data_IF_391562264343
#
_entry.id   IF_391562264343
#
_cell.length_a   1.000
_cell.length_b   1.000
_cell.length_c   1.000
_cell.angle_alpha   90.00
_cell.angle_beta   90.00
_cell.angle_gamma   90.00
#
_symmetry.space_group_name_H-M   'P 1'
#
loop_
_entity.id
_entity.type
_entity.pdbx_description
1 polymer ?
#
# COMPACT_ATOMS: atom_id res chain seq x y z
N UNK A 1 33.30 1.92 -6.45
CA UNK A 1 32.13 3.26 -7.33
C UNK A 1 31.91 2.05 -8.21
N UNK A 2 32.10 1.52 -9.56
CA UNK A 2 30.87 0.74 -9.80
C UNK A 2 29.96 -0.17 -9.48
N UNK A 3 30.68 -0.61 -8.66
CA UNK A 3 29.36 -1.65 -8.05
C UNK A 3 28.51 -1.14 -7.09
N UNK A 4 29.15 -0.05 -6.13
CA UNK A 4 27.97 1.43 -5.51
C UNK A 4 26.74 1.57 -6.53
N UNK A 5 27.58 2.06 -7.89
CA UNK A 5 26.48 2.18 -8.76
C UNK A 5 25.27 1.30 -9.31
N UNK A 6 26.28 -0.11 -9.58
CA UNK A 6 24.96 -1.16 -9.65
C UNK A 6 24.03 -1.03 -8.71
N UNK A 7 24.25 -1.21 -7.00
CA UNK A 7 23.61 -1.46 -5.63
C UNK A 7 22.12 -0.30 -5.71
N UNK A 8 22.90 0.49 -5.78
CA UNK A 8 22.13 2.26 -6.18
C UNK A 8 20.56 1.58 -6.91
N UNK A 9 21.29 1.37 -8.55
CA UNK A 9 20.10 1.09 -9.77
C UNK A 9 19.15 0.32 -9.04
N UNK A 10 19.95 -1.18 -8.65
CA UNK A 10 18.85 -2.52 -8.13
C UNK A 10 18.07 -1.53 -7.04
N UNK A 11 18.39 -0.72 -6.00
CA UNK A 11 17.33 -0.57 -5.06
C UNK A 11 16.25 -0.04 -5.18
N UNK A 12 16.74 1.21 -6.47
CA UNK A 12 16.05 1.99 -7.28
C UNK A 12 14.66 1.38 -8.01
N UNK A 13 15.08 0.46 -9.15
CA UNK A 13 14.50 -0.31 -10.05
C UNK A 13 13.63 -1.86 -8.74
N UNK A 14 14.01 -1.89 -7.64
CA UNK A 14 13.47 -2.83 -6.78
C UNK A 14 12.25 -1.96 -6.21
N UNK A 15 12.51 -0.58 -5.52
CA UNK A 15 11.09 -0.08 -4.99
C UNK A 15 10.25 0.60 -5.91
N UNK A 16 10.39 0.81 -7.28
CA UNK A 16 9.58 1.02 -8.45
C UNK A 16 9.14 0.00 -9.09
N UNK A 17 10.30 -1.29 -8.87
CA UNK A 17 8.67 -2.40 -9.13
C UNK A 17 7.79 -2.58 -8.35
N UNK A 18 8.47 -2.69 -6.67
CA UNK A 18 7.45 -2.93 -5.98
C UNK A 18 6.16 -1.98 -5.90
N UNK A 19 6.23 -0.70 -6.26
CA UNK A 19 5.55 0.40 -6.61
C UNK A 19 4.75 -0.08 -7.71
N UNK A 20 5.04 -0.97 -8.64
CA UNK A 20 4.66 -0.90 -9.66
C UNK A 20 3.64 -2.87 -9.84
N UNK A 21 4.02 -3.40 -8.87
CA UNK A 21 3.26 -4.86 -8.69
C UNK A 21 2.21 -4.88 -7.75
N UNK A 22 2.26 -3.97 -6.84
CA UNK A 22 0.94 -3.75 -6.34
C UNK A 22 -0.22 -3.35 -7.28
N UNK A 23 -0.33 -3.27 -8.12
CA UNK A 23 -1.13 -3.14 -9.44
C UNK A 23 -1.68 -3.99 -9.78
N UNK A 24 -1.36 -5.39 -9.61
CA UNK A 24 -1.39 -6.81 -10.34
C UNK A 24 -2.31 -7.13 -9.26
N UNK A 25 -1.77 -7.39 -7.75
CA UNK A 25 -2.31 -8.24 -6.64
C UNK A 25 -3.82 -7.80 -6.82
N UNK A 26 -4.49 -6.50 -7.04
CA UNK A 26 -5.82 -6.15 -7.01
C UNK A 26 -6.42 -6.05 -8.04
N UNK A 27 -5.58 -6.55 -9.35
CA UNK A 27 -6.66 -7.11 -10.35
C UNK A 27 -6.83 -8.90 -10.21
N UNK A 28 -6.40 -9.33 -9.81
CA UNK A 28 -6.79 -10.36 -9.71
C UNK A 28 -8.04 -11.04 -8.72
N UNK A 29 -8.36 -9.99 -7.88
CA UNK A 29 -9.58 -9.93 -6.84
C UNK A 29 -10.59 -9.03 -7.40
N UNK A 30 -10.44 -8.65 -8.58
CA UNK A 30 -11.75 -8.12 -9.32
C UNK A 30 -12.02 -8.82 -10.62
N UNK A 31 -12.29 -10.03 -10.42
CA UNK A 31 -12.88 -11.03 -11.25
C UNK A 31 -14.56 -11.35 -10.48
N UNK A 32 -15.37 -10.42 -10.00
CA UNK A 32 -17.13 -11.20 -9.77
C UNK A 32 -16.92 -12.30 -10.29
N UNK A 33 -17.19 -13.41 -10.50
CA UNK A 33 -18.10 -14.14 -10.35
C UNK A 33 -19.53 -14.19 -10.66
N UNK A 34 -20.07 -13.02 -11.57
CA UNK A 34 -21.29 -13.06 -11.70
C UNK A 34 -21.02 -14.08 -12.98
N UNK A 35 -22.15 -15.59 -12.75
CA UNK A 35 -23.61 -15.25 -12.55
C UNK A 35 -24.34 -16.48 -12.11
N UNK A 36 -25.22 -16.46 -11.06
CA UNK A 36 -26.30 -17.67 -10.68
C UNK A 36 -25.93 -18.33 -9.78
N UNK A 37 -27.07 -18.54 -8.99
CA UNK A 37 -27.35 -19.67 -7.98
C UNK A 37 -26.27 -20.77 -7.26
N UNK A 38 -26.38 -20.40 -6.32
CA UNK A 38 -26.72 -21.39 -5.08
C UNK A 38 -25.23 -21.15 -4.03
N UNK A 39 -25.01 -20.30 -3.41
CA UNK A 39 -24.19 -19.92 -2.01
C UNK A 39 -24.46 -18.84 -0.78
N UNK A 40 -26.06 -19.31 -1.03
CA UNK A 40 -26.53 -18.49 0.58
C UNK A 40 -26.29 -19.07 1.88
N UNK A 41 -25.14 -19.95 1.99
CA UNK A 41 -24.57 -20.44 2.91
C UNK A 41 -23.36 -20.16 3.17
N UNK A 42 -22.69 -19.61 2.32
CA UNK A 42 -21.63 -19.33 2.57
C UNK A 42 -20.54 -17.86 2.52
N UNK A 43 -21.95 -16.94 2.70
CA UNK A 43 -21.35 -15.37 3.10
C UNK A 43 -20.92 -15.00 4.96
N UNK A 44 -21.48 -15.98 5.82
CA UNK A 44 -21.21 -15.49 7.05
C UNK A 44 -19.75 -15.46 7.51
N UNK A 45 -18.90 -15.51 6.86
CA UNK A 45 -17.55 -15.80 7.78
C UNK A 45 -16.24 -14.99 6.70
N UNK A 46 -16.98 -14.02 6.02
CA UNK A 46 -15.79 -12.96 5.45
C UNK A 46 -16.00 -11.88 5.99
N UNK A 47 -14.67 -11.79 6.64
CA UNK A 47 -14.71 -10.13 7.46
C UNK A 47 -15.18 -9.25 6.30
N UNK A 48 -15.72 -7.42 7.24
CA UNK A 48 -16.02 -6.91 6.66
C UNK A 48 -15.02 -6.31 5.88
N UNK A 49 -14.97 -5.86 4.53
CA UNK A 49 -14.17 -4.98 3.87
C UNK A 49 -13.93 -3.74 4.80
N UNK A 50 -12.11 -3.51 4.81
CA UNK A 50 -11.40 -2.55 5.61
C UNK A 50 -11.49 -1.20 4.55
N UNK A 51 -11.67 0.05 4.98
CA UNK A 51 -10.81 1.08 4.20
C UNK A 51 -9.44 1.29 3.98
N UNK A 52 -9.19 1.33 2.52
CA UNK A 52 -8.05 1.38 2.06
C UNK A 52 -7.20 3.15 2.46
N UNK A 53 -5.99 3.78 2.59
CA UNK A 53 -5.34 4.43 2.81
C UNK A 53 -4.27 4.66 2.11
N UNK A 54 -3.89 5.56 1.98
CA UNK A 54 -2.94 5.97 1.04
C UNK A 54 -1.70 6.27 1.64
N UNK A 55 -0.64 6.13 1.86
CA UNK A 55 0.77 7.08 2.45
C UNK A 55 0.93 8.17 1.97
N UNK A 56 1.10 8.92 2.64
CA UNK A 56 1.36 10.34 2.43
C UNK A 56 3.00 11.05 2.03
N UNK A 57 4.47 9.44 2.58
CA UNK A 57 5.14 9.79 1.63
C UNK A 57 5.48 8.68 0.38
N UNK A 58 5.02 7.65 0.28
CA UNK A 58 5.29 6.60 -0.54
C UNK A 58 4.10 6.55 -1.56
N UNK A 59 2.85 7.00 -1.01
CA UNK A 59 1.90 6.52 -1.77
C UNK A 59 1.23 5.73 -1.67
N UNK A 60 1.91 4.23 -1.38
CA UNK A 60 1.30 2.68 -1.26
C UNK A 60 -0.05 2.67 -0.17
N UNK A 61 -1.00 2.28 -1.20
CA UNK A 61 -2.32 2.01 -0.45
C UNK A 61 -1.98 0.42 0.78
N UNK A 62 -2.89 1.04 1.77
CA UNK A 62 -2.88 -0.34 2.91
C UNK A 62 -4.32 -0.01 3.77
N UNK A 63 -4.48 -1.18 4.09
CA UNK A 63 -5.89 -1.43 4.87
C UNK A 63 -5.59 -0.02 6.39
N UNK A 64 -6.77 0.51 6.39
CA UNK A 64 -6.71 1.09 7.63
C UNK A 64 -6.25 0.90 8.81
N UNK A 65 -6.29 -0.34 8.98
CA UNK A 65 -5.93 -1.35 10.49
C UNK A 65 -4.24 -1.13 10.48
N UNK A 66 -3.86 -1.18 9.32
CA UNK A 66 -2.25 -1.99 9.09
C UNK A 66 -1.78 0.00 9.01
N UNK A 67 -2.43 1.09 9.02
CA UNK A 67 -1.46 2.67 8.69
C UNK A 67 -1.44 3.08 9.80
N UNK A 68 -0.26 3.36 9.94
CA UNK A 68 0.22 4.72 11.28
C UNK A 68 -0.67 6.15 10.82
N UNK A 69 -1.59 5.99 11.61
CA UNK A 69 -2.33 7.88 11.85
C UNK A 69 -0.88 8.42 12.27
N UNK A 70 -0.55 10.02 11.42
CA UNK A 70 -0.23 11.37 11.46
C UNK A 70 -0.98 12.31 12.03
N UNK A 71 -0.15 13.27 12.02
CA UNK A 71 -1.20 14.80 12.01
C UNK A 71 -2.17 14.90 10.98
N UNK A 72 -3.30 15.82 10.86
CA UNK A 72 -4.18 16.49 10.10
C UNK A 72 -4.89 15.19 9.13
N UNK A 73 -5.00 14.11 9.31
CA UNK A 73 -5.72 12.99 8.82
C UNK A 73 -4.56 12.30 8.04
N UNK A 74 -3.34 12.49 7.55
CA UNK A 74 -2.42 11.97 7.33
C UNK A 74 -2.11 9.93 7.65
N UNK A 75 -1.85 9.43 6.54
CA UNK A 75 -1.84 8.24 6.88
C UNK A 75 -0.36 8.01 6.40
N UNK A 76 -0.10 6.50 6.84
CA UNK A 76 1.66 6.49 6.63
C UNK A 76 1.65 4.53 6.98
N UNK A 77 2.86 4.54 5.93
CA UNK A 77 2.93 2.90 6.31
C UNK A 77 3.93 2.13 7.05
N UNK A 78 4.44 2.93 7.88
CA UNK A 78 6.09 2.91 8.50
C UNK A 78 6.04 3.97 9.46
N UNK A 79 6.85 4.17 11.06
CA UNK A 79 6.84 5.02 11.58
C UNK A 79 8.20 6.03 10.91
N UNK A 80 8.81 5.18 10.34
CA UNK A 80 9.81 5.96 9.44
C UNK A 80 9.78 6.73 8.10
N UNK A 81 8.76 6.36 7.84
CA UNK A 81 7.64 7.62 6.78
C UNK A 81 6.51 8.92 7.23
N UNK A 82 6.35 8.31 8.36
CA UNK A 82 5.72 9.54 9.12
C UNK A 82 7.07 10.74 9.54
N UNK A 83 8.30 10.05 9.60
CA UNK A 83 9.05 10.78 10.72
C UNK A 83 9.71 11.51 9.71
N UNK A 84 10.11 11.04 8.54
CA UNK A 84 11.18 11.49 7.39
C UNK A 84 9.59 12.62 6.77
N UNK A 85 8.42 12.46 6.75
CA UNK A 85 7.41 13.18 6.25
C UNK A 85 7.03 14.68 7.03
N UNK A 86 7.26 14.15 8.47
CA UNK A 86 7.44 15.54 9.01
C UNK A 86 8.63 16.33 8.83
N UNK A 87 9.82 15.53 8.79
CA UNK A 87 10.88 16.06 8.34
C UNK A 87 11.20 17.11 7.66
N UNK A 88 10.31 16.73 6.42
CA UNK A 88 10.37 17.22 5.17
C UNK A 88 9.46 18.55 5.51
N UNK A 89 7.94 18.26 6.03
CA UNK A 89 7.35 19.38 6.26
C UNK A 89 7.57 20.76 6.89
N UNK A 90 8.59 19.97 7.65
CA UNK A 90 9.16 21.12 8.65
C UNK A 90 10.26 22.15 8.13
N UNK A 91 11.02 21.78 6.97
CA UNK A 91 11.83 22.43 6.08
C UNK A 91 11.39 23.04 5.07
N UNK A 92 9.69 22.58 4.59
CA UNK A 92 8.76 23.56 3.89
C UNK A 92 9.07 24.76 4.90
#
# INVERSE_FOLDING_TARGET
MRNILLLLVLLIVGTWWMRSNERKRNSERMRPPGANDARTTARQALPPAERMVRCSECDTYLPESEAIAGAGGRHFCSGEHRDAYLARERRA
#
